data_IF_014315473946
#
_entry.id   IF_014315473946
#
_cell.length_a   1.000
_cell.length_b   1.000
_cell.length_c   1.000
_cell.angle_alpha   90.00
_cell.angle_beta   90.00
_cell.angle_gamma   90.00
#
_symmetry.space_group_name_H-M   'P 1'
#
loop_
_entity.id
_entity.type
_entity.pdbx_description
1 polymer ?
#
# COMPACT_ATOMS: atom_id res chain seq x y z
N UNK A 1 4.96 -18.99 -19.85
CA UNK A 1 4.61 -18.17 -18.37
C UNK A 1 4.90 -16.57 -18.45
N UNK A 2 3.93 -16.50 -18.08
CA UNK A 2 3.68 -14.90 -18.01
C UNK A 2 4.35 -14.09 -17.01
N UNK A 3 5.26 -13.12 -16.75
CA UNK A 3 6.13 -12.85 -16.29
C UNK A 3 4.95 -11.22 -15.18
N UNK A 4 4.80 -11.74 -13.72
CA UNK A 4 3.65 -10.78 -13.41
C UNK A 4 4.48 -9.35 -13.10
N UNK A 5 3.68 -8.30 -13.62
CA UNK A 5 4.27 -7.02 -13.74
C UNK A 5 3.65 -6.11 -12.37
N UNK A 6 4.45 -5.94 -11.64
CA UNK A 6 3.63 -5.40 -10.47
C UNK A 6 4.02 -3.68 -10.19
N UNK A 7 2.88 -3.02 -9.66
CA UNK A 7 3.60 -1.18 -9.75
C UNK A 7 3.55 -0.90 -7.71
N UNK A 8 4.46 -0.25 -7.43
CA UNK A 8 4.30 -0.03 -5.93
C UNK A 8 3.74 1.46 -5.78
N UNK A 9 2.91 1.85 -5.02
CA UNK A 9 3.17 3.37 -5.13
C UNK A 9 2.68 3.38 -3.31
N UNK A 10 3.84 3.96 -2.67
CA UNK A 10 4.05 4.04 -1.79
C UNK A 10 4.82 5.47 -1.24
N UNK A 11 3.44 6.54 -1.08
CA UNK A 11 4.22 8.31 -1.22
C UNK A 11 5.32 8.18 0.23
N UNK A 12 6.20 9.09 -0.17
CA UNK A 12 7.06 9.40 0.74
C UNK A 12 7.07 9.77 2.09
N UNK A 13 6.88 9.16 3.12
CA UNK A 13 6.87 9.80 4.55
C UNK A 13 7.14 9.12 5.23
N UNK A 14 8.28 9.34 6.57
CA UNK A 14 9.35 8.85 7.31
C UNK A 14 8.17 7.74 8.00
N UNK A 15 7.11 8.44 8.20
CA UNK A 15 6.38 7.77 9.64
C UNK A 15 5.72 6.33 9.02
N UNK A 16 5.67 5.87 7.49
CA UNK A 16 5.48 4.93 7.07
C UNK A 16 6.63 4.09 6.01
N UNK A 17 7.85 4.56 6.63
CA UNK A 17 8.79 4.16 5.60
C UNK A 17 8.68 1.97 6.11
N UNK A 18 8.24 2.06 7.37
CA UNK A 18 8.27 0.90 7.71
C UNK A 18 8.15 -0.36 6.54
N UNK A 19 6.95 0.05 6.39
CA UNK A 19 6.67 -0.44 5.23
C UNK A 19 7.42 -1.15 3.73
N UNK A 20 8.91 -0.61 3.55
CA UNK A 20 9.65 -0.50 3.04
C UNK A 20 9.83 -2.28 2.36
N UNK A 21 9.88 -3.20 3.44
CA UNK A 21 9.93 -4.26 3.39
C UNK A 21 9.00 -5.18 2.59
N UNK A 22 8.02 -4.44 2.42
CA UNK A 22 6.41 -5.14 1.48
C UNK A 22 7.01 -5.32 0.02
N UNK A 23 7.84 -4.54 -0.22
CA UNK A 23 8.12 -4.56 -1.91
C UNK A 23 9.57 -4.59 -1.71
N UNK A 24 10.55 -4.94 -0.90
CA UNK A 24 12.35 -4.69 -1.01
C UNK A 24 12.96 -5.90 -1.79
N UNK A 25 12.05 -7.23 -1.57
CA UNK A 25 12.29 -8.55 -2.30
C UNK A 25 11.50 -8.81 -3.58
N UNK A 26 10.47 -7.98 -3.85
CA UNK A 26 9.81 -8.22 -5.45
C UNK A 26 10.83 -8.80 -6.50
N UNK A 27 10.73 -9.55 -7.13
CA UNK A 27 11.42 -9.79 -8.35
C UNK A 27 12.46 -10.76 -8.23
N UNK A 28 12.79 -11.60 -6.85
CA UNK A 28 13.65 -12.30 -6.25
C UNK A 28 13.36 -13.60 -6.96
N UNK A 29 11.97 -13.85 -7.58
CA UNK A 29 11.46 -15.03 -8.10
C UNK A 29 11.72 -14.99 -9.56
N UNK A 30 11.99 -16.25 -10.12
CA UNK A 30 12.44 -15.66 -11.94
C UNK A 30 10.80 -15.40 -12.51
N UNK A 31 9.87 -15.25 -11.48
CA UNK A 31 8.23 -15.39 -12.79
C UNK A 31 7.85 -14.17 -12.28
N UNK A 32 8.81 -13.38 -11.40
CA UNK A 32 8.38 -12.04 -11.12
C UNK A 32 9.77 -10.79 -11.70
N UNK A 33 8.74 -10.23 -12.64
CA UNK A 33 9.64 -8.85 -12.53
C UNK A 33 10.02 -7.86 -11.20
N UNK A 34 10.89 -7.25 -11.64
CA UNK A 34 11.40 -5.94 -10.78
C UNK A 34 9.61 -4.94 -10.86
N UNK A 35 9.94 -4.44 -9.28
CA UNK A 35 8.39 -3.54 -9.61
C UNK A 35 8.99 -2.32 -10.15
N UNK A 36 7.65 -1.18 -10.56
CA UNK A 36 8.11 0.08 -10.85
C UNK A 36 7.41 0.93 -9.18
N UNK A 37 8.09 1.58 -8.76
CA UNK A 37 7.45 1.78 -7.52
C UNK A 37 7.89 3.32 -7.84
N UNK A 38 6.55 3.92 -7.15
CA UNK A 38 6.23 5.17 -7.27
C UNK A 38 5.97 5.70 -6.10
N UNK A 39 6.84 6.67 -5.41
CA UNK A 39 7.20 7.64 -3.84
C UNK A 39 6.58 8.83 -3.87
N UNK A 40 6.64 8.93 -5.67
CA UNK A 40 6.03 10.86 -5.43
C UNK A 40 6.34 11.47 -6.93
N UNK A 41 6.54 12.68 -7.34
CA UNK A 41 6.52 13.06 -8.95
C UNK A 41 5.63 12.55 -9.85
N UNK A 42 4.72 12.14 -9.60
CA UNK A 42 3.86 12.35 -11.05
C UNK A 42 2.47 12.36 -10.55
N UNK A 43 1.44 12.62 -11.48
CA UNK A 43 0.11 13.13 -11.37
C UNK A 43 -0.73 11.55 -11.32
N UNK A 44 -2.12 11.89 -11.01
CA UNK A 44 -3.39 10.99 -10.70
C UNK A 44 -3.50 10.54 -12.42
N UNK A 45 -3.69 11.20 -13.30
CA UNK A 45 -3.88 10.57 -14.24
C UNK A 45 -2.78 9.62 -14.74
N UNK A 46 -1.44 9.55 -14.52
CA UNK A 46 -0.31 9.03 -15.40
C UNK A 46 -0.67 8.05 -13.89
N UNK A 47 -0.75 8.10 -12.61
CA UNK A 47 -1.04 6.63 -11.95
C UNK A 47 -2.17 5.58 -12.62
N UNK A 48 -3.40 6.41 -12.94
CA UNK A 48 -4.49 5.54 -13.59
C UNK A 48 -3.80 4.69 -14.24
N UNK A 49 -3.23 5.34 -15.30
CA UNK A 49 -2.73 4.56 -16.94
C UNK A 49 -1.43 3.59 -16.26
N UNK A 50 -0.57 4.15 -15.17
CA UNK A 50 0.27 2.61 -14.69
C UNK A 50 -0.47 1.73 -13.84
N UNK A 51 -1.39 2.02 -13.50
CA UNK A 51 -2.23 0.72 -12.91
C UNK A 51 -2.85 0.10 -14.10
N UNK A 52 -2.94 0.74 -14.74
CA UNK A 52 -3.73 -0.25 -16.21
C UNK A 52 -2.45 -0.97 -16.75
N UNK A 53 -1.44 -0.74 -16.78
CA UNK A 53 -0.16 -1.02 -17.18
C UNK A 53 0.30 -2.54 -16.40
N UNK A 54 0.01 -2.33 -15.34
CA UNK A 54 0.44 -3.30 -14.11
C UNK A 54 -0.30 -4.67 -14.30
N UNK A 55 0.14 -5.86 -13.77
CA UNK A 55 -0.87 -6.79 -13.33
C UNK A 55 -1.40 -6.97 -11.61
N UNK A 56 -0.59 -6.52 -11.18
CA UNK A 56 -0.54 -6.33 -9.72
C UNK A 56 0.06 -4.48 -9.18
N UNK A 57 -0.68 -4.10 -8.07
CA UNK A 57 -0.77 -2.95 -7.56
C UNK A 57 -0.43 -2.74 -6.25
N UNK A 58 0.70 -2.90 -5.63
CA UNK A 58 0.53 -2.51 -4.24
C UNK A 58 0.41 -1.35 -3.83
N UNK A 59 -0.36 -0.71 -2.87
CA UNK A 59 -0.27 0.59 -2.66
C UNK A 59 -0.46 0.66 -0.78
N UNK A 60 0.57 1.61 -0.52
CA UNK A 60 1.24 1.78 1.16
C UNK A 60 0.91 2.97 1.64
N UNK A 61 0.69 2.95 2.35
CA UNK A 61 1.10 5.03 3.07
C UNK A 61 -0.16 5.29 4.23
N UNK A 62 -0.31 5.93 4.47
CA UNK A 62 -1.65 7.06 5.31
C UNK A 62 -2.76 7.38 4.77
N UNK A 63 -4.10 6.81 5.44
CA UNK A 63 -5.22 7.06 4.52
C UNK A 63 -6.53 6.66 5.17
N UNK A 64 -7.30 6.35 4.92
CA UNK A 64 -8.76 6.63 5.11
C UNK A 64 -9.90 5.76 4.62
N UNK A 65 -11.35 5.30 5.17
CA UNK A 65 -11.64 4.67 3.83
C UNK A 65 -12.33 5.79 2.90
N UNK A 66 -11.75 6.39 2.25
CA UNK A 66 -11.64 7.01 1.21
C UNK A 66 -10.75 6.90 0.25
N UNK A 67 -9.39 6.32 0.74
CA UNK A 67 -8.64 5.89 -0.02
C UNK A 67 -7.41 6.47 0.64
N UNK A 68 -5.89 6.48 -0.13
CA UNK A 68 -4.46 6.64 -0.07
C UNK A 68 -4.43 7.86 -0.15
N UNK A 69 -3.67 8.94 0.58
CA UNK A 69 -3.42 10.07 0.91
C UNK A 69 -2.31 10.26 0.04
N UNK A 70 -2.63 11.55 -0.63
CA UNK A 70 -1.25 11.82 -1.74
C UNK A 70 -0.36 12.83 -0.43
N UNK A 71 0.82 12.31 -0.01
CA UNK A 71 1.72 12.69 0.50
C UNK A 71 3.32 13.31 0.14
N UNK A 72 4.28 13.49 0.93
CA UNK A 72 5.33 13.87 0.58
C UNK A 72 5.60 14.47 -0.61
N UNK A 73 6.27 13.81 -1.59
CA UNK A 73 6.64 14.32 -3.00
C UNK A 73 5.38 14.31 -4.07
N UNK A 74 4.45 13.82 -3.98
CA UNK A 74 3.33 13.93 -4.20
C UNK A 74 2.24 15.31 -4.28
N UNK A 75 2.83 16.54 -3.10
CA UNK A 75 2.59 17.24 -2.86
C UNK A 75 1.13 17.98 -2.75
N UNK A 76 0.48 17.61 -3.11
CA UNK A 76 -1.13 17.81 -3.31
C UNK A 76 -1.92 17.24 -2.12
N UNK A 77 -2.56 18.31 -1.02
CA UNK A 77 -3.88 18.12 -0.40
C UNK A 77 -5.18 16.83 -0.97
N UNK A 78 -5.52 15.82 -0.35
CA UNK A 78 -6.40 14.89 -0.93
C UNK A 78 -6.20 13.67 -0.83
N UNK A 79 -6.50 12.14 -2.17
CA UNK A 79 -6.09 11.20 -1.90
C UNK A 79 -5.38 11.10 -3.55
N UNK A 80 -4.06 10.22 -3.53
CA UNK A 80 -3.51 9.45 -4.90
C UNK A 80 -4.29 8.59 -5.26
N UNK A 81 -4.74 7.58 -4.32
CA UNK A 81 -5.55 6.40 -4.97
C UNK A 81 -6.89 6.67 -4.43
N UNK A 82 -8.13 6.46 -5.11
CA UNK A 82 -9.60 7.16 -4.40
C UNK A 82 -10.54 6.30 -5.24
N UNK A 83 -11.41 6.79 -4.99
CA UNK A 83 -13.10 5.94 -6.07
C UNK A 83 -12.70 5.85 -7.46
N UNK A 84 -12.05 6.97 -7.95
CA UNK A 84 -11.85 7.32 -9.42
C UNK A 84 -10.90 5.69 -9.91
N UNK A 85 -10.37 5.90 -8.88
CA UNK A 85 -9.20 4.31 -9.64
C UNK A 85 -10.04 3.02 -9.42
N UNK A 86 -11.06 3.16 -9.18
CA UNK A 86 -11.39 1.54 -8.82
C UNK A 86 -11.99 0.73 -9.85
N UNK A 87 -11.96 1.66 -10.95
CA UNK A 87 -12.25 0.59 -12.40
C UNK A 87 -11.36 0.54 -12.60
N UNK A 88 -9.84 0.90 -12.97
CA UNK A 88 -8.38 0.35 -13.14
C UNK A 88 -8.03 -0.63 -12.09
N UNK A 89 -8.48 -0.49 -10.92
CA UNK A 89 -7.77 -1.41 -9.96
C UNK A 89 -8.67 -3.13 -10.01
N UNK A 90 -9.60 -2.89 -10.85
CA UNK A 90 -10.90 -4.03 -10.97
C UNK A 90 -10.24 -5.62 -11.54
N UNK A 91 -10.96 -6.60 -11.17
CA UNK A 91 -10.32 -7.35 -11.74
C UNK A 91 -8.46 -7.85 -11.40
N UNK A 92 -8.16 -7.36 -10.56
CA UNK A 92 -6.64 -7.78 -10.17
C UNK A 92 -6.56 -8.49 -8.65
N UNK A 93 -6.77 -9.83 -8.47
CA UNK A 93 -6.84 -10.85 -7.45
C UNK A 93 -5.67 -10.39 -6.43
N UNK A 94 -4.35 -10.20 -7.09
CA UNK A 94 -3.21 -9.77 -6.11
C UNK A 94 -3.05 -8.63 -5.47
N UNK A 95 -3.79 -8.01 -5.56
CA UNK A 95 -3.15 -6.30 -5.39
C UNK A 95 -3.08 -6.14 -3.77
N UNK A 96 -2.46 -5.55 -3.73
CA UNK A 96 -2.57 -5.09 -1.44
C UNK A 96 -2.75 -3.84 -1.38
N UNK A 97 -3.59 -3.07 -0.42
CA UNK A 97 -4.26 -2.34 -0.16
C UNK A 97 -3.83 -2.22 1.57
N UNK A 98 -2.34 -1.72 2.25
CA UNK A 98 -2.27 -1.46 3.18
C UNK A 98 -2.10 0.32 3.79
N UNK A 99 -3.22 0.23 4.32
CA UNK A 99 -3.45 1.80 4.90
C UNK A 99 -4.78 2.01 5.61
N UNK A 100 -4.77 2.86 6.39
CA UNK A 100 -5.67 2.88 7.73
C UNK A 100 -6.78 2.69 7.23
N UNK A 101 -7.80 1.91 7.61
CA UNK A 101 -9.26 1.73 7.47
C UNK A 101 -9.43 1.34 5.53
N UNK A 102 -8.08 1.03 5.24
CA UNK A 102 -8.32 -0.03 3.80
C UNK A 102 -9.04 -0.91 3.82
N UNK A 103 -9.83 -1.46 4.61
CA UNK A 103 -11.10 -2.27 5.03
C UNK A 103 -11.90 -1.97 4.90
N UNK A 104 -12.69 -0.64 4.68
CA UNK A 104 -13.60 0.24 4.38
C UNK A 104 -13.45 0.75 3.05
N UNK A 105 -12.71 1.06 2.90
CA UNK A 105 -12.66 1.40 1.29
C UNK A 105 -12.80 0.27 0.57
N UNK A 106 -12.72 -1.33 1.00
CA UNK A 106 -12.71 -2.17 0.15
C UNK A 106 -14.19 -2.19 -0.02
N UNK A 107 -14.44 -1.84 1.36
CA UNK A 107 -16.32 -2.52 1.58
C UNK A 107 -17.01 -1.77 0.75
N UNK A 108 -16.40 -0.38 0.46
CA UNK A 108 -17.24 0.20 -0.63
C UNK A 108 -17.39 0.09 -1.90
N UNK A 109 -16.29 -0.50 -2.16
CA UNK A 109 -16.40 -0.95 -3.91
C UNK A 109 -15.82 -2.51 -4.22
N UNK A 110 -17.02 -3.42 -3.70
CA UNK A 110 -16.67 -4.81 -3.88
C UNK A 110 -16.19 -4.87 -5.28
N UNK A 111 -16.34 -4.35 -6.29
CA UNK A 111 -15.10 -5.14 -7.05
C UNK A 111 -13.62 -5.37 -7.03
N UNK A 112 -12.96 -4.84 -6.10
CA UNK A 112 -11.74 -4.89 -5.84
C UNK A 112 -11.87 -6.03 -4.82
N UNK A 113 -9.95 -6.71 -5.22
CA UNK A 113 -9.89 -7.83 -4.54
C UNK A 113 -8.79 -7.80 -4.02
N UNK A 114 -7.98 -8.71 -3.35
CA UNK A 114 -6.84 -8.63 -2.95
C UNK A 114 -6.46 -8.29 -1.62
N UNK A 115 -5.52 -8.24 -0.84
CA UNK A 115 -5.32 -8.78 0.70
C UNK A 115 -4.84 -6.93 0.95
N UNK A 116 -5.64 -6.96 2.05
CA UNK A 116 -6.07 -5.31 2.60
C UNK A 116 -5.82 -5.53 4.69
N UNK A 117 -5.64 -4.18 4.55
CA UNK A 117 -5.22 -3.97 5.93
C UNK A 117 -6.65 -3.11 6.73
N UNK A 118 -6.83 -3.47 8.13
CA UNK A 118 -7.62 -2.83 8.39
C UNK A 118 -6.64 -1.39 9.16
N UNK A 119 -7.13 -0.43 10.18
CA UNK A 119 -6.54 -0.06 10.62
C UNK A 119 -4.90 -0.31 11.40
N UNK A 120 -3.94 0.65 11.26
CA UNK A 120 -2.35 0.62 12.00
C UNK A 120 -1.99 1.82 12.69
N UNK A 121 -1.61 1.45 13.47
CA UNK A 121 -0.68 2.84 14.55
C UNK A 121 1.02 3.21 13.84
N UNK A 122 1.14 4.04 13.78
CA UNK A 122 2.59 4.37 13.79
C UNK A 122 3.40 5.24 14.59
N UNK A 123 2.60 5.87 15.33
CA UNK A 123 3.54 6.96 16.12
C UNK A 123 2.65 6.61 17.80
N UNK A 124 2.82 7.41 18.69
CA UNK A 124 2.29 6.79 20.02
C UNK A 124 1.87 8.27 20.30
N UNK A 125 1.40 9.16 19.72
CA UNK A 125 0.61 10.21 19.61
C UNK A 125 -0.99 9.61 19.08
N UNK A 126 -0.97 8.64 18.27
CA UNK A 126 -1.83 7.80 17.48
C UNK A 126 -1.84 6.78 17.87
N UNK A 127 -1.53 6.34 18.94
CA UNK A 127 -1.59 5.17 19.74
C UNK A 127 -2.49 6.05 20.44
N UNK A 128 -2.49 6.94 21.10
CA UNK A 128 -2.91 7.44 22.61
C UNK A 128 -4.52 8.36 22.14
N UNK A 129 -4.72 8.39 20.89
CA UNK A 129 -6.03 8.25 20.21
C UNK A 129 -7.23 7.46 20.45
N UNK A 130 -6.16 6.36 20.27
CA UNK A 130 -7.09 4.88 20.67
C UNK A 130 -7.10 4.50 21.94
N UNK A 131 -6.89 5.22 22.82
CA UNK A 131 -6.97 5.14 24.15
C UNK A 131 -5.57 3.54 24.24
N UNK A 132 -4.82 3.74 23.56
CA UNK A 132 -3.52 2.58 23.52
C UNK A 132 -1.97 3.12 23.98
N UNK A 133 -1.67 2.20 24.96
CA UNK A 133 -0.45 2.84 25.74
C UNK A 133 0.55 2.00 25.52
N UNK A 134 1.42 2.73 24.28
CA UNK A 134 2.53 1.75 23.68
C UNK A 134 4.04 2.74 23.60
N UNK A 135 5.33 2.26 23.66
CA UNK A 135 6.14 3.08 23.45
C UNK A 135 6.00 2.86 21.93
N UNK A 136 7.01 4.28 21.52
CA UNK A 136 7.47 4.17 20.27
C UNK A 136 8.14 2.91 19.80
N UNK A 137 8.90 2.72 20.51
CA UNK A 137 10.09 1.10 20.29
C UNK A 137 9.02 0.02 19.66
N UNK A 138 8.23 -0.01 20.80
CA UNK A 138 6.97 -1.48 20.59
C UNK A 138 6.07 -1.24 19.34
N UNK A 139 5.78 0.06 19.00
CA UNK A 139 4.75 0.56 17.36
C UNK A 139 5.85 0.03 16.37
N UNK A 140 7.03 0.22 16.81
CA UNK A 140 8.29 0.48 15.63
C UNK A 140 8.49 -1.43 15.51
N UNK A 141 8.32 -2.14 16.73
CA UNK A 141 8.62 -3.75 16.27
C UNK A 141 7.65 -4.14 15.94
N UNK A 142 6.41 -3.95 16.56
CA UNK A 142 5.13 -4.65 15.79
C UNK A 142 5.21 -4.25 14.16
N UNK A 143 5.44 -2.74 13.58
CA UNK A 143 4.91 -2.75 12.39
C UNK A 143 5.62 -3.01 11.60
N UNK A 144 7.69 -3.35 11.81
CA UNK A 144 8.17 -4.23 11.18
C UNK A 144 8.29 -5.57 11.10
N UNK A 145 7.76 -6.14 12.41
CA UNK A 145 7.33 -7.77 12.07
C UNK A 145 6.46 -7.77 11.00
N UNK A 146 5.40 -6.89 11.05
CA UNK A 146 3.94 -6.98 10.16
C UNK A 146 4.71 -6.90 8.63
N UNK A 147 5.72 -5.62 8.08
CA UNK A 147 6.14 -5.46 6.97
C UNK A 147 7.13 -6.42 6.68
N UNK A 148 7.79 -7.08 7.49
CA UNK A 148 8.52 -8.14 7.10
C UNK A 148 7.93 -9.35 6.78
N UNK A 149 7.06 -9.91 7.58
CA UNK A 149 5.78 -10.99 6.92
C UNK A 149 5.78 -10.69 5.96
N UNK A 150 4.74 -10.14 5.51
CA UNK A 150 4.34 -9.26 4.34
C UNK A 150 4.98 -9.43 3.20
N UNK A 151 5.98 -9.05 3.77
CA UNK A 151 7.15 -8.93 2.37
C UNK A 151 7.69 -10.24 1.99
N UNK A 152 7.91 -10.99 3.12
CA UNK A 152 8.80 -12.53 2.92
C UNK A 152 7.57 -13.36 2.11
N UNK A 153 6.22 -13.11 2.33
CA UNK A 153 5.19 -13.63 1.44
C UNK A 153 4.55 -13.68 0.82
N UNK A 154 4.44 -12.36 0.11
CA UNK A 154 3.79 -11.98 -0.89
C UNK A 154 3.62 -11.88 -2.17
N UNK A 155 4.74 -12.88 -2.27
CA UNK A 155 5.44 -13.65 -3.74
C UNK A 155 4.64 -15.10 -4.00
N UNK A 156 4.59 -15.22 -2.30
CA UNK A 156 4.61 -16.96 -2.14
C UNK A 156 2.94 -17.79 -2.57
N UNK A 157 2.11 -16.40 -2.22
CA UNK A 157 1.05 -16.09 -2.45
C UNK A 157 0.32 -16.64 -3.58
N UNK A 158 0.92 -16.37 -4.76
CA UNK A 158 0.73 -16.50 -6.01
C UNK A 158 0.01 -17.54 -6.65
#
# INVERSE_FOLDING_TARGET
IKVMKTLVIHPQDKSTDFLIPVYMNLGGFPDFEKPTIIRGGVSRDLIRELIKQHDRVIMLGHGSPSGLFSVGQFGQSGMIIDASMVEALSNKPNNIYIWCNADKFMEQHPTLQGFYSGMFISEVGEAAMYNIKASQEVINESNNLFANVVGNYIDLDQ
#
